data_IF_485590616242
#
_entry.id   IF_485590616242
#
_cell.length_a   1.000
_cell.length_b   1.000
_cell.length_c   1.000
_cell.angle_alpha   90.00
_cell.angle_beta   90.00
_cell.angle_gamma   90.00
#
_symmetry.space_group_name_H-M   'P 1'
#
loop_
_entity.id
_entity.type
_entity.pdbx_description
1 polymer ?
#
# COMPACT_ATOMS: atom_id res chain seq x y z
N UNK A 1 7.27 33.61 30.20
CA UNK A 1 6.29 32.83 31.09
C UNK A 1 5.10 32.14 30.48
N UNK A 2 4.28 32.99 29.47
CA UNK A 2 2.82 32.71 29.06
C UNK A 2 3.21 31.37 28.01
N UNK A 3 3.96 31.31 27.56
CA UNK A 3 4.33 30.57 26.15
C UNK A 3 4.75 29.19 26.61
N UNK A 4 5.42 29.05 27.89
CA UNK A 4 5.29 27.43 28.40
C UNK A 4 3.95 27.06 29.24
N UNK A 5 3.35 28.04 29.64
CA UNK A 5 1.82 27.24 30.15
C UNK A 5 1.07 27.06 28.96
N UNK A 6 1.01 27.27 27.95
CA UNK A 6 0.25 27.10 26.64
C UNK A 6 0.70 25.64 26.44
N UNK A 7 2.22 25.70 26.03
CA UNK A 7 2.94 23.99 26.18
C UNK A 7 2.35 23.12 27.25
N UNK A 8 2.27 23.14 28.47
CA UNK A 8 2.10 22.58 29.07
C UNK A 8 0.50 22.38 29.79
N UNK A 9 -0.50 23.07 28.53
CA UNK A 9 -2.24 22.57 28.75
C UNK A 9 -2.33 22.08 27.56
N UNK A 10 -1.64 21.98 26.51
CA UNK A 10 -1.58 20.97 25.46
C UNK A 10 -0.85 19.98 25.22
N UNK A 11 -0.27 19.48 26.46
CA UNK A 11 0.68 18.21 26.08
C UNK A 11 -0.30 17.04 26.01
N UNK A 12 -1.40 16.92 26.38
CA UNK A 12 -1.78 15.80 26.07
C UNK A 12 -2.24 15.78 24.66
N UNK A 13 -2.30 16.54 23.98
CA UNK A 13 -2.37 16.46 22.35
C UNK A 13 -1.18 16.47 21.98
N UNK A 14 -0.41 17.06 21.80
CA UNK A 14 0.85 16.68 21.64
C UNK A 14 1.68 15.71 21.46
N UNK A 15 1.22 14.44 22.39
CA UNK A 15 1.74 13.00 22.34
C UNK A 15 0.17 12.40 21.94
N UNK A 16 -0.64 12.45 22.07
CA UNK A 16 -1.67 11.54 21.97
C UNK A 16 -1.90 11.56 20.14
N UNK A 17 -1.61 12.49 19.49
CA UNK A 17 -1.90 12.86 17.89
C UNK A 17 -0.43 11.66 17.00
N UNK A 18 0.39 11.69 17.81
CA UNK A 18 1.47 11.10 16.82
C UNK A 18 1.59 9.90 17.11
N UNK A 19 1.32 9.15 18.35
CA UNK A 19 0.99 8.51 18.92
C UNK A 19 0.02 7.28 18.27
N UNK A 20 -0.98 7.98 18.07
CA UNK A 20 -2.45 7.57 17.50
C UNK A 20 -2.17 7.47 15.62
N UNK A 21 -1.03 8.49 15.01
CA UNK A 21 -0.88 8.54 13.44
C UNK A 21 0.41 6.77 13.05
N UNK A 22 1.53 6.93 14.13
CA UNK A 22 1.77 5.66 14.61
C UNK A 22 0.92 4.02 14.47
N UNK A 23 0.17 4.33 14.99
CA UNK A 23 -0.60 2.94 15.70
C UNK A 23 -1.56 2.83 14.37
N UNK A 24 -1.69 3.71 13.59
CA UNK A 24 -3.24 3.63 12.69
C UNK A 24 -2.59 2.86 11.79
N UNK A 25 -1.87 2.46 11.02
CA UNK A 25 -1.15 1.70 9.83
C UNK A 25 -1.27 0.45 10.34
N UNK A 26 -1.02 -0.16 11.55
CA UNK A 26 -1.05 -1.22 12.52
C UNK A 26 -2.62 -2.09 12.68
N UNK A 27 -3.43 -1.31 12.70
CA UNK A 27 -4.48 -1.75 13.00
C UNK A 27 -5.10 -1.69 11.48
N UNK A 28 -5.46 -1.04 10.58
CA UNK A 28 -6.24 -0.23 9.34
C UNK A 28 -6.15 -1.76 8.33
N UNK A 29 -7.25 -2.41 8.16
CA UNK A 29 -6.37 -3.27 7.06
C UNK A 29 -6.53 -2.53 5.45
N UNK A 30 -6.77 -1.32 5.33
CA UNK A 30 -6.96 -0.54 4.16
C UNK A 30 -5.39 -0.20 4.07
N UNK A 31 -4.05 -0.35 4.71
CA UNK A 31 -3.03 -0.37 4.31
C UNK A 31 -2.36 -1.96 3.54
N UNK A 32 -2.89 -2.57 3.57
CA UNK A 32 -2.56 -3.55 2.88
C UNK A 32 -3.27 -2.91 1.61
N UNK A 33 -4.10 -2.61 0.87
CA UNK A 33 -4.36 -2.47 -0.32
C UNK A 33 -3.75 -1.20 -0.70
N UNK A 34 -3.63 -0.09 0.17
CA UNK A 34 -2.21 0.78 -0.18
C UNK A 34 -1.13 0.08 -0.55
N UNK A 35 -0.84 -0.65 -0.28
CA UNK A 35 0.46 -1.45 -0.67
C UNK A 35 0.56 -2.36 -1.62
N UNK A 36 -0.93 -3.17 -2.09
CA UNK A 36 -1.28 -3.53 -3.43
C UNK A 36 -1.09 -2.48 -5.02
N UNK A 37 -2.07 -1.30 -4.43
CA UNK A 37 -2.07 -0.19 -5.33
C UNK A 37 -0.39 0.12 -5.53
N UNK A 38 -0.07 0.27 -4.63
CA UNK A 38 1.43 0.77 -5.26
C UNK A 38 2.37 -0.02 -6.34
N UNK A 39 2.60 -1.25 -5.59
CA UNK A 39 2.51 -2.37 -6.27
C UNK A 39 2.26 -2.86 -7.77
N UNK A 40 1.11 -2.54 -7.80
CA UNK A 40 0.19 -2.80 -9.29
C UNK A 40 0.49 -1.75 -10.06
N UNK A 41 0.79 -0.34 -10.14
CA UNK A 41 1.57 0.48 -11.09
C UNK A 41 2.50 0.03 -11.67
N UNK A 42 2.48 -0.32 -12.72
CA UNK A 42 3.72 -0.32 -13.84
C UNK A 42 4.77 1.18 -14.36
N UNK A 43 5.48 1.69 -13.39
CA UNK A 43 6.38 2.72 -13.47
C UNK A 43 6.90 2.52 -14.67
N UNK A 44 7.63 0.87 -14.52
CA UNK A 44 8.63 0.44 -15.44
C UNK A 44 7.90 -0.41 -17.06
N UNK A 45 8.38 -0.06 -18.03
CA UNK A 45 7.92 -1.49 -19.15
C UNK A 45 7.84 -2.61 -18.71
N UNK A 46 7.19 -3.80 -18.68
CA UNK A 46 7.36 -4.88 -18.03
C UNK A 46 7.88 -5.97 -19.25
N UNK A 47 9.58 -6.42 -19.10
CA UNK A 47 9.96 -7.11 -20.11
C UNK A 47 9.82 -8.37 -20.44
N UNK A 48 9.11 -8.95 -21.19
CA UNK A 48 8.36 -10.30 -21.71
C UNK A 48 9.70 -11.39 -21.32
N UNK A 49 9.51 -12.26 -20.47
CA UNK A 49 10.67 -13.55 -20.20
C UNK A 49 10.73 -14.26 -21.60
N UNK A 50 11.46 -15.07 -21.21
CA UNK A 50 12.19 -16.17 -22.65
C UNK A 50 11.10 -17.25 -22.26
N UNK A 51 10.55 -18.12 -23.20
CA UNK A 51 9.75 -19.08 -22.78
C UNK A 51 10.84 -20.38 -23.02
N UNK A 52 11.01 -21.35 -21.70
CA UNK A 52 11.73 -22.67 -21.46
C UNK A 52 10.66 -23.77 -21.59
N UNK A 53 9.48 -23.34 -22.21
CA UNK A 53 8.47 -24.41 -22.28
C UNK A 53 7.45 -25.06 -21.29
N UNK A 54 7.81 -24.77 -20.11
CA UNK A 54 7.54 -25.09 -18.54
C UNK A 54 7.29 -24.16 -17.68
N UNK A 55 6.44 -22.99 -17.70
CA UNK A 55 6.03 -21.98 -17.18
C UNK A 55 4.55 -21.30 -16.94
N UNK A 56 4.31 -22.40 -16.25
CA UNK A 56 2.17 -22.39 -16.45
C UNK A 56 1.66 -21.39 -15.68
N UNK A 57 2.84 -20.57 -14.89
CA UNK A 57 2.36 -19.59 -14.40
C UNK A 57 2.16 -18.00 -14.94
N UNK A 58 3.07 -17.70 -15.62
CA UNK A 58 3.01 -16.87 -16.73
C UNK A 58 2.30 -16.29 -18.08
N UNK A 59 1.57 -15.67 -18.28
CA UNK A 59 0.63 -15.39 -19.45
C UNK A 59 1.70 -15.23 -20.19
N UNK A 60 1.15 -15.86 -21.57
CA UNK A 60 1.94 -15.83 -22.50
C UNK A 60 1.26 -14.10 -23.40
N UNK A 61 -0.55 -13.88 -23.25
CA UNK A 61 -0.57 -12.62 -23.92
C UNK A 61 -1.75 -12.47 -22.32
N UNK A 62 -1.70 -10.90 -22.54
CA UNK A 62 -2.22 -10.07 -21.57
C UNK A 62 -3.69 -10.02 -21.44
N UNK A 63 -4.66 -10.33 -21.78
CA UNK A 63 -5.67 -11.21 -21.74
C UNK A 63 -6.15 -12.27 -21.04
N UNK A 64 -5.00 -13.33 -20.78
CA UNK A 64 -5.17 -14.68 -20.34
C UNK A 64 -5.23 -14.43 -18.53
N UNK A 65 -5.65 -15.80 -18.39
CA UNK A 65 -6.61 -15.60 -16.52
C UNK A 65 -5.52 -16.22 -15.98
N UNK A 66 -4.31 -15.89 -16.69
CA UNK A 66 -2.76 -16.07 -16.01
C UNK A 66 -2.07 -15.15 -15.29
N UNK A 67 -1.87 -15.06 -14.36
CA UNK A 67 -0.98 -14.16 -13.56
C UNK A 67 -2.04 -13.19 -12.89
N UNK A 68 -1.37 -11.88 -12.25
CA UNK A 68 -2.21 -11.27 -11.03
C UNK A 68 -3.04 -10.08 -11.76
N UNK A 69 -4.24 -10.21 -11.26
CA UNK A 69 -5.57 -9.35 -11.76
C UNK A 69 -5.75 -8.51 -11.09
N UNK A 70 -6.51 -7.36 -11.35
CA UNK A 70 -6.99 -6.05 -11.06
C UNK A 70 -8.68 -5.96 -10.50
N UNK A 71 -8.73 -7.50 -10.44
CA UNK A 71 -10.04 -7.29 -10.05
C UNK A 71 -10.90 -6.77 -8.69
N UNK A 72 -9.91 -6.82 -7.84
CA UNK A 72 -10.24 -6.51 -6.50
C UNK A 72 -10.28 -4.78 -6.78
N UNK A 73 -9.52 -4.39 -7.22
CA UNK A 73 -9.06 -2.99 -7.24
C UNK A 73 -10.29 -2.33 -7.92
N UNK A 74 -11.19 -3.19 -8.91
CA UNK A 74 -12.03 -2.77 -10.05
C UNK A 74 -13.56 -2.56 -8.64
N UNK A 75 -13.12 -3.76 -8.24
CA UNK A 75 -14.62 -4.03 -7.15
C UNK A 75 -14.32 -3.46 -5.76
N UNK A 76 -13.27 -1.89 -5.72
CA UNK A 76 -13.08 -1.46 -4.68
C UNK A 76 -14.41 -0.66 -4.15
#
# INVERSE_FOLDING_TARGET
>A
MLELLWFLSDSHLFFSFPISALVAPWVSPLTKYSSMMTQAVPYTYPVPVRDDGNMPDIPSHPCDKEGPSLEWLKNF
#
